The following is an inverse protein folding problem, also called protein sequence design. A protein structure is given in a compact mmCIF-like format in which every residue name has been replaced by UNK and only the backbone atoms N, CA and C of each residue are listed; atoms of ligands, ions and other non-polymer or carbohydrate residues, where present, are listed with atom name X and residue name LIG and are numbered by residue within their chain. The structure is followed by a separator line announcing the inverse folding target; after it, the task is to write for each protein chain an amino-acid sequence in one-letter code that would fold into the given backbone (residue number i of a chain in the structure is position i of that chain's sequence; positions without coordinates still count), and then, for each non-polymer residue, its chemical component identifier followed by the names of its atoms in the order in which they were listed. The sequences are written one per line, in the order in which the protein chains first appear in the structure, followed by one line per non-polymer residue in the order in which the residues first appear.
data_IF_626793013732
#
_entry.id   IF_626793013732
#
_cell.length_a   1.000
_cell.length_b   1.000
_cell.length_c   1.000
_cell.angle_alpha   90.00
_cell.angle_beta   90.00
_cell.angle_gamma   90.00
#
_symmetry.space_group_name_H-M   'P 1'
#
loop_
_entity.id
_entity.type
_entity.pdbx_description
1 polymer ?
#
# COMPACT_ATOMS: atom_id res chain seq x y z
N UNK A 1 13.23 10.07 8.87
CA UNK A 1 12.72 11.37 8.52
C UNK A 1 12.39 12.22 7.48
N UNK A 2 12.32 11.37 6.29
CA UNK A 2 11.26 11.84 5.10
C UNK A 2 9.64 11.82 5.48
N UNK A 3 9.51 11.45 5.92
CA UNK A 3 7.67 10.56 6.15
C UNK A 3 7.20 12.00 7.24
N UNK A 4 8.21 12.49 8.35
CA UNK A 4 7.56 13.42 8.90
C UNK A 4 7.45 15.39 8.53
N UNK A 5 7.91 14.86 7.16
CA UNK A 5 7.78 16.23 6.15
C UNK A 5 6.38 16.32 5.11
N UNK A 6 5.85 15.00 5.21
CA UNK A 6 4.97 14.77 4.31
C UNK A 6 3.45 14.78 5.05
N UNK A 7 3.55 15.10 6.21
CA UNK A 7 2.30 14.68 7.37
C UNK A 7 1.90 16.49 7.15
N UNK A 8 2.50 17.16 6.83
CA UNK A 8 2.28 18.88 6.64
C UNK A 8 1.28 19.24 5.51
N UNK A 9 1.11 18.38 4.52
CA UNK A 9 0.74 19.01 3.42
C UNK A 9 -0.43 18.39 3.12
N UNK A 10 -1.14 17.37 3.92
CA UNK A 10 -2.95 16.87 3.71
C UNK A 10 -3.30 16.19 5.05
N UNK A 11 -4.75 15.69 5.17
CA UNK A 11 -4.99 14.98 6.02
C UNK A 11 -5.12 13.94 4.95
N UNK A 12 -4.77 12.26 6.31
CA UNK A 12 -4.96 11.42 5.12
C UNK A 12 -5.93 10.88 5.04
N UNK A 13 -6.75 11.05 4.07
CA UNK A 13 -8.27 10.67 3.23
C UNK A 13 -8.63 9.44 3.00
N UNK A 14 -7.43 8.16 2.69
CA UNK A 14 -7.86 7.03 2.58
C UNK A 14 -6.76 6.06 2.88
N UNK A 15 -7.56 4.66 3.42
CA UNK A 15 -6.59 3.68 3.89
C UNK A 15 -5.60 3.05 2.63
N UNK A 16 -4.73 3.23 2.73
CA UNK A 16 -3.49 2.40 1.65
C UNK A 16 -3.11 1.27 2.27
N UNK A 17 -3.19 0.17 1.62
CA UNK A 17 -2.19 -0.93 2.68
C UNK A 17 -1.01 -0.30 2.52
N UNK A 18 -0.27 -0.62 3.20
CA UNK A 18 1.71 0.14 3.46
C UNK A 18 1.84 -0.68 2.57
N UNK A 19 3.32 -0.21 1.98
CA UNK A 19 3.96 -0.63 1.50
C UNK A 19 4.72 -2.08 1.92
N UNK A 20 4.90 -1.54 3.67
CA UNK A 20 5.87 -2.31 4.24
C UNK A 20 4.60 -4.03 4.53
N UNK A 21 3.64 -3.51 4.51
CA UNK A 21 2.82 -5.21 4.47
C UNK A 21 2.88 -6.12 3.47
N UNK A 22 3.16 -5.20 2.24
CA UNK A 22 3.17 -5.65 1.04
C UNK A 22 4.56 -6.73 0.42
N UNK A 23 5.21 -5.85 1.05
CA UNK A 23 6.77 -6.72 1.33
C UNK A 23 6.84 -7.45 2.41
N UNK A 24 6.42 -7.71 3.16
CA UNK A 24 6.18 -8.76 4.68
C UNK A 24 5.58 -10.05 3.65
N UNK A 25 4.35 -9.97 2.93
CA UNK A 25 3.19 -10.78 2.58
C UNK A 25 4.28 -11.40 1.44
N UNK A 26 4.87 -10.66 0.54
CA UNK A 26 5.95 -11.42 -0.42
C UNK A 26 6.86 -12.43 -0.09
N UNK A 27 7.00 -11.96 0.85
CA UNK A 27 8.50 -13.01 2.12
C UNK A 27 7.97 -14.23 1.93
N UNK A 28 6.58 -14.18 2.75
CA UNK A 28 5.73 -15.26 3.31
C UNK A 28 6.12 -15.71 2.04
N UNK A 29 4.79 -15.69 1.24
CA UNK A 29 5.00 -16.62 -0.17
C UNK A 29 5.91 -17.11 -0.96
N UNK A 30 7.12 -16.45 -0.86
CA UNK A 30 8.34 -16.86 -1.63
C UNK A 30 8.28 -18.01 -0.63
N UNK A 31 8.68 -18.23 1.09
CA UNK A 31 8.59 -18.90 1.82
C UNK A 31 8.49 -20.55 1.43
N UNK A 32 6.99 -19.89 1.47
CA UNK A 32 5.91 -21.05 0.96
C UNK A 32 6.16 -21.43 -0.29
N UNK A 33 6.88 -20.98 -1.46
CA UNK A 33 7.35 -21.51 -2.54
C UNK A 33 7.93 -22.55 -2.64
N UNK A 34 9.46 -22.03 -1.91
CA UNK A 34 10.92 -22.63 -1.64
C UNK A 34 10.45 -24.81 -1.13
N UNK A 35 9.39 -24.35 -0.15
CA UNK A 35 8.60 -25.43 0.32
C UNK A 35 7.81 -26.13 -0.33
N UNK A 36 6.97 -25.57 -1.35
CA UNK A 36 6.27 -26.40 -2.60
C UNK A 36 7.58 -27.27 -3.58
N UNK A 37 8.45 -26.07 -3.91
CA UNK A 37 9.07 -26.89 -4.69
C UNK A 37 10.22 -27.78 -4.05
N UNK A 38 10.83 -28.11 -3.08
CA UNK A 38 11.04 -28.87 -2.78
C UNK A 38 10.45 -30.16 -2.63
N UNK A 39 8.93 -30.11 -2.10
CA UNK A 39 8.19 -31.55 -2.48
C UNK A 39 7.74 -31.72 -3.87
N UNK A 40 7.54 -30.89 -5.18
CA UNK A 40 7.45 -31.33 -6.08
C UNK A 40 8.76 -31.93 -6.54
N UNK A 41 10.03 -31.67 -6.22
CA UNK A 41 11.38 -31.96 -6.65
C UNK A 41 11.12 -33.59 -5.65
N UNK A 42 11.19 -33.96 -4.50
CA UNK A 42 10.97 -34.91 -4.13
C UNK A 42 9.92 -35.89 -4.51
N UNK A 43 8.76 -35.58 -5.05
CA UNK A 43 7.53 -36.27 -5.61
C UNK A 43 8.43 -36.81 -7.12
N UNK A 44 8.96 -36.07 -8.00
CA UNK A 44 9.46 -36.20 -8.90
C UNK A 44 10.76 -37.83 -8.81
N UNK A 45 11.49 -37.29 -7.82
CA UNK A 45 12.64 -38.27 -7.26
C UNK A 45 11.80 -39.81 -6.75
N UNK A 46 10.64 -39.84 -6.59
CA UNK A 46 9.55 -41.01 -5.88
C UNK A 46 9.13 -41.45 -7.42
N UNK A 47 8.46 -40.69 -8.26
CA UNK A 47 8.52 -40.95 -9.97
C UNK A 47 9.01 -41.81 -10.33
N UNK A 48 10.28 -41.11 -10.55
CA UNK A 48 11.71 -41.79 -11.31
C UNK A 48 11.98 -43.11 -10.68
N UNK A 49 11.42 -43.57 -9.13
CA UNK A 49 11.99 -45.01 -8.39
C UNK A 49 10.69 -45.64 -8.94
N UNK A 50 9.47 -45.42 -9.00
CA UNK A 50 8.27 -46.05 -8.72
C UNK A 50 8.51 -47.51 -9.88
N UNK A 51 8.37 -48.48 -9.67
CA UNK A 51 7.92 -49.52 -10.37
C UNK A 51 6.90 -50.69 -10.45
N UNK A 52 6.05 -50.20 -9.70
CA UNK A 52 4.87 -50.15 -9.69
C UNK A 52 3.27 -49.17 -10.91
N UNK A 53 2.63 -50.01 -11.35
CA UNK A 53 1.61 -48.81 -11.65
C UNK A 53 0.32 -48.30 -10.64
N UNK A 54 0.49 -48.92 -9.53
CA UNK A 54 -0.54 -48.17 -8.08
C UNK A 54 0.59 -46.75 -7.80
N UNK A 55 1.41 -47.15 -7.47
CA UNK A 55 2.47 -45.88 -7.07
C UNK A 55 2.57 -44.88 -7.86
N UNK A 56 2.87 -45.21 -9.43
CA UNK A 56 2.51 -44.32 -10.42
C UNK A 56 2.30 -43.78 -10.35
N UNK A 57 0.78 -43.47 -10.61
CA UNK A 57 -0.43 -43.20 -10.73
C UNK A 57 -0.50 -42.14 -9.28
N UNK A 58 -0.33 -43.13 -7.99
CA UNK A 58 -0.68 -42.27 -6.76
C UNK A 58 0.43 -41.06 -7.12
N UNK A 59 1.48 -41.05 -7.06
CA UNK A 59 2.84 -40.26 -6.90
C UNK A 59 2.32 -39.21 -7.94
N UNK A 60 2.11 -39.33 -9.54
CA UNK A 60 1.62 -38.26 -10.28
C UNK A 60 0.30 -37.59 -10.22
N UNK A 61 -0.66 -37.93 -9.42
CA UNK A 61 -1.71 -36.76 -8.50
C UNK A 61 -1.53 -36.24 -7.68
N UNK A 62 -0.60 -37.02 -6.90
CA UNK A 62 0.33 -35.79 -5.66
C UNK A 62 0.92 -34.71 -6.22
N UNK A 63 1.46 -35.28 -7.24
CA UNK A 63 2.76 -34.34 -7.82
C UNK A 63 2.18 -33.45 -8.56
N UNK A 64 0.99 -33.67 -9.38
CA UNK A 64 -0.34 -32.70 -10.00
C UNK A 64 -0.86 -31.28 -9.28
N UNK A 65 -1.20 -31.90 -7.74
CA UNK A 65 -1.63 -31.23 -7.17
C UNK A 65 -0.52 -29.85 -6.65
N UNK A 66 1.19 -30.44 -6.59
CA UNK A 66 1.49 -29.70 -5.42
C UNK A 66 1.98 -28.69 -6.69
N UNK A 67 2.27 -28.95 -7.80
CA UNK A 67 2.37 -28.05 -9.24
C UNK A 67 1.35 -27.12 -9.32
N UNK A 68 0.16 -27.41 -9.26
CA UNK A 68 -0.98 -26.70 -9.15
C UNK A 68 -0.92 -25.53 -7.63
N UNK A 69 -0.44 -26.05 -6.85
CA UNK A 69 -0.50 -24.97 -5.28
C UNK A 69 0.84 -24.22 -5.66
N UNK A 70 1.82 -24.68 -6.05
CA UNK A 70 2.82 -24.01 -6.15
C UNK A 70 2.77 -22.96 -7.61
N UNK A 71 2.12 -23.39 -8.82
CA UNK A 71 1.85 -22.06 -9.89
C UNK A 71 0.40 -21.14 -9.34
N UNK A 72 -0.35 -21.20 -8.02
CA UNK A 72 -1.07 -20.81 -7.33
C UNK A 72 -0.22 -19.60 -6.54
N UNK A 73 0.59 -20.36 -5.86
CA UNK A 73 1.16 -19.24 -5.18
C UNK A 73 2.59 -18.51 -5.48
N UNK A 74 3.52 -18.95 -7.08
CA UNK A 74 4.14 -17.96 -7.99
C UNK A 74 2.99 -17.08 -8.80
N UNK A 75 1.53 -17.12 -8.82
CA UNK A 75 0.93 -16.10 -9.02
C UNK A 75 0.04 -15.20 -8.37
N UNK A 76 0.02 -15.53 -7.08
CA UNK A 76 -0.01 -14.37 -5.77
C UNK A 76 0.84 -13.66 -6.03
N UNK A 77 2.43 -14.07 -5.92
CA UNK A 77 3.83 -13.05 -5.87
C UNK A 77 3.67 -12.38 -6.98
N UNK A 78 3.11 -12.82 -8.24
CA UNK A 78 3.08 -12.19 -9.90
C UNK A 78 2.18 -10.32 -9.26
N UNK A 79 1.02 -10.96 -9.00
CA UNK A 79 0.00 -10.26 -8.47
C UNK A 79 0.26 -9.24 -7.69
N UNK A 80 0.72 -9.42 -6.67
CA UNK A 80 1.19 -8.57 -5.42
C UNK A 80 2.38 -7.63 -6.09
N UNK A 81 3.47 -8.33 -7.02
CA UNK A 81 4.61 -7.41 -7.26
C UNK A 81 3.70 -6.20 -8.84
N UNK A 82 2.91 -6.57 -9.15
CA UNK A 82 1.80 -5.54 -10.54
C UNK A 82 1.22 -4.89 -9.64
N UNK A 83 0.83 -5.09 -8.27
CA UNK A 83 0.03 -3.93 -7.69
C UNK A 83 0.53 -2.72 -7.49
N UNK A 84 2.07 -3.08 -6.54
CA UNK A 84 3.14 -2.04 -6.57
C UNK A 84 4.31 -1.31 -7.31
N UNK A 85 3.60 -1.61 -8.50
CA UNK A 85 4.42 -1.34 -9.41
C UNK A 85 3.37 -0.45 -9.99
N UNK A 86 2.28 -0.82 -9.88
CA UNK A 86 1.53 0.36 -10.30
C UNK A 86 1.10 1.52 -9.16
N UNK A 87 1.39 1.26 -8.19
CA UNK A 87 0.76 2.18 -6.63
C UNK A 87 2.16 2.95 -6.85
N UNK A 88 3.46 2.58 -7.41
CA UNK A 88 4.88 3.20 -6.90
C UNK A 88 4.53 4.20 -8.96
N UNK A 89 3.80 3.86 -9.40
CA UNK A 89 3.56 5.02 -10.76
C UNK A 89 2.57 6.24 -10.11
N UNK A 90 1.20 5.70 -9.29
CA UNK A 90 0.36 6.40 -9.14
C UNK A 90 0.44 7.29 -7.83
N UNK A 91 0.83 8.52 -7.69
CA UNK A 91 1.02 9.46 -6.73
C UNK A 91 -0.47 10.51 -7.52
N UNK A 92 -1.20 10.58 -6.68
CA UNK A 92 -2.22 11.79 -6.48
C UNK A 92 -2.24 12.43 -5.13
N UNK A 93 -1.58 14.02 -5.53
CA UNK A 93 -1.68 14.92 -4.76
C UNK A 93 -3.06 16.02 -4.90
N UNK A 94 -3.45 16.26 -4.45
CA UNK A 94 -5.07 17.08 -4.34
C UNK A 94 -4.38 17.96 -3.10
N UNK A 95 -4.32 19.83 -3.94
CA UNK A 95 -4.53 20.65 -3.00
C UNK A 95 -6.08 21.07 -2.04
N UNK A 96 -5.96 21.00 -0.93
CA UNK A 96 -7.14 21.39 -0.19
C UNK A 96 -8.09 22.86 -0.65
N UNK A 97 -9.53 22.61 -1.54
CA UNK A 97 -9.36 24.11 -2.33
C UNK A 97 -9.53 25.11 -1.15
N UNK A 98 -8.40 26.40 -1.38
CA UNK A 98 -8.26 27.14 -0.31
C UNK A 98 -9.77 27.96 0.44
N UNK A 99 -9.84 28.11 1.14
CA UNK A 99 -10.85 28.36 2.08
C UNK A 99 -10.87 29.78 1.47
N UNK A 100 -12.03 29.89 0.27
CA UNK A 100 -12.53 31.62 0.02
C UNK A 100 -13.21 32.12 1.12
N UNK A 101 -12.61 32.95 2.21
CA UNK A 101 -13.28 33.55 3.15
C UNK A 101 -14.56 34.25 2.08
N UNK A 102 -15.57 34.04 2.09
CA UNK A 102 -17.02 34.68 1.65
C UNK A 102 -17.14 35.96 2.45
N UNK A 103 -16.45 36.73 2.39
CA UNK A 103 -16.68 38.34 2.84
C UNK A 103 -18.49 38.44 3.05
N UNK A 104 -18.73 38.42 3.79
CA UNK A 104 -20.48 38.73 3.42
C UNK A 104 -20.32 40.09 2.82
N UNK A 105 -21.13 39.63 2.08
CA UNK A 105 -21.56 41.08 1.16
C UNK A 105 -22.38 42.20 2.33
N UNK A 106 -21.28 42.52 2.73
CA UNK A 106 -21.54 43.92 3.48
C UNK A 106 -21.49 45.38 2.92
N UNK A 107 -22.52 45.77 2.09
CA UNK A 107 -22.65 46.87 1.20
C UNK A 107 -21.87 48.10 1.27
N UNK A 108 -20.86 48.05 2.22
CA UNK A 108 -19.92 49.10 2.73
C UNK A 108 -18.13 49.46 2.00
N UNK A 109 -18.42 50.43 1.43
CA UNK A 109 -17.37 50.73 0.39
C UNK A 109 -15.92 50.73 1.31
N UNK A 110 -15.13 49.85 1.09
CA UNK A 110 -13.95 50.22 1.66
C UNK A 110 -12.97 51.51 2.20
N UNK A 111 -13.85 52.57 1.87
CA UNK A 111 -13.45 53.68 2.53
C UNK A 111 -13.84 54.42 3.70
N UNK A 112 -14.96 53.58 4.38
CA UNK A 112 -15.93 53.43 5.47
C UNK A 112 -15.06 52.35 6.58
N UNK A 113 -14.71 51.05 6.82
CA UNK A 113 -13.73 50.98 7.62
C UNK A 113 -12.44 51.51 7.98
N UNK A 114 -11.81 52.58 7.38
CA UNK A 114 -10.60 53.01 7.94
C UNK A 114 -11.17 53.98 9.24
N UNK A 115 -12.51 54.46 9.47
CA UNK A 115 -12.63 55.19 10.90
C UNK A 115 -13.50 54.51 11.72
N UNK A 116 -12.96 53.14 11.75
CA UNK A 116 -13.41 52.26 13.10
C UNK A 116 -11.90 52.81 14.06
N UNK A 117 -12.41 53.38 15.30
CA UNK A 117 -11.33 53.60 16.24
C UNK A 117 -11.20 52.25 17.16
N UNK A 118 -9.96 51.57 16.78
CA UNK A 118 -9.13 50.55 17.43
C UNK A 118 -8.99 50.87 19.21
N UNK A 119 -10.17 50.90 19.81
CA UNK A 119 -10.15 51.13 21.20
C UNK A 119 -9.36 49.71 21.95
N UNK A 120 -8.20 49.46 22.74
CA UNK A 120 -7.54 48.76 23.39
C UNK A 120 -6.90 47.58 22.96
N UNK A 121 -5.67 47.29 23.61
CA UNK A 121 -5.08 47.09 24.85
C UNK A 121 -3.78 47.06 24.82
N UNK A 122 -2.60 47.65 25.23
CA UNK A 122 -0.86 47.73 25.23
C UNK A 122 -1.12 46.74 26.05
N UNK A 123 -0.71 45.59 25.78
CA UNK A 123 1.12 45.17 26.67
C UNK A 123 2.14 44.73 26.17
N UNK A 124 3.13 45.88 26.39
CA UNK A 124 4.59 46.30 25.94
C UNK A 124 5.38 45.69 26.67
N UNK A 125 6.07 44.08 26.96
CA UNK A 125 7.37 43.74 27.76
C UNK A 125 8.63 44.49 27.75
N UNK A 126 9.16 45.46 28.05
CA UNK A 126 10.42 45.65 28.19
C UNK A 126 10.90 45.92 29.93
N UNK A 127 11.51 45.17 30.18
CA UNK A 127 12.05 45.66 31.18
C UNK A 127 12.57 44.56 32.80
#
# INVERSE_FOLDING_TARGET
MALSRLSQVGELVDQQISADDVTERIVDLQSQIITAEASVSRLRSFLETATNLENLAFYERELLIRETDLERLRGQVRTLQDQVALATITLAISQLPERSVILPNTGMRWQELRLQPTTSGIISDTG
#
